data_IF_373163513377
#
_entry.id   IF_373163513377
#
_cell.length_a   1.000
_cell.length_b   1.000
_cell.length_c   1.000
_cell.angle_alpha   90.00
_cell.angle_beta   90.00
_cell.angle_gamma   90.00
#
_symmetry.space_group_name_H-M   'P 1'
#
loop_
_entity.id
_entity.type
_entity.pdbx_description
1 polymer ?
#
# COMPACT_ATOMS: atom_id res chain seq x y z
N UNK A 1 -14.39 0.19 38.59
CA UNK A 1 -13.92 -0.06 37.40
C UNK A 1 -14.04 1.24 36.16
N UNK A 2 -13.33 2.14 36.09
CA UNK A 2 -13.35 2.70 35.21
C UNK A 2 -12.91 2.46 33.68
N UNK A 3 -14.24 2.37 33.16
CA UNK A 3 -14.25 1.89 31.57
C UNK A 3 -13.67 3.33 30.86
N UNK A 4 -12.27 3.17 31.26
CA UNK A 4 -11.61 4.63 30.21
C UNK A 4 -12.45 3.67 28.11
N UNK A 5 -13.00 4.47 28.07
CA UNK A 5 -13.12 4.81 26.59
C UNK A 5 -12.25 5.27 26.09
N UNK A 6 -11.39 3.92 25.33
CA UNK A 6 -10.47 4.10 24.05
C UNK A 6 -10.78 5.57 23.61
N UNK A 7 -10.15 6.50 23.03
CA UNK A 7 -10.53 7.31 22.09
C UNK A 7 -10.17 6.50 20.76
N UNK A 8 -11.75 7.17 20.01
CA UNK A 8 -12.09 6.82 18.67
C UNK A 8 -10.79 7.16 18.14
N UNK A 9 -10.43 5.78 17.74
CA UNK A 9 -8.85 5.84 17.03
C UNK A 9 -8.81 6.44 15.69
N UNK A 10 -8.03 7.30 15.20
CA UNK A 10 -8.21 8.51 14.10
C UNK A 10 -7.83 7.21 12.86
N UNK A 11 -8.98 6.87 12.35
CA UNK A 11 -9.20 5.77 11.17
C UNK A 11 -8.93 6.74 9.80
N UNK A 12 -7.69 6.08 8.84
CA UNK A 12 -6.87 4.97 8.77
C UNK A 12 -5.86 6.06 9.65
N UNK A 13 -4.38 5.06 10.17
CA UNK A 13 -3.80 5.53 11.32
C UNK A 13 -2.92 6.76 10.47
N UNK A 14 -2.75 7.36 11.48
CA UNK A 14 -2.25 8.92 11.22
C UNK A 14 -1.01 8.79 10.25
N UNK A 15 -0.14 7.90 10.28
CA UNK A 15 1.00 7.53 9.37
C UNK A 15 0.55 7.60 8.09
N UNK A 16 -0.75 6.59 7.75
CA UNK A 16 -0.77 6.11 6.37
C UNK A 16 -1.70 7.41 5.42
N UNK A 17 -2.03 8.23 6.25
CA UNK A 17 -2.43 9.68 5.88
C UNK A 17 -1.83 10.62 5.54
N UNK A 18 -0.83 10.61 6.58
CA UNK A 18 0.75 11.41 6.13
C UNK A 18 1.24 10.82 4.33
N UNK A 19 1.35 9.40 4.64
CA UNK A 19 2.38 8.70 3.76
C UNK A 19 1.57 9.40 2.40
N UNK A 20 0.18 9.02 2.26
CA UNK A 20 -1.03 9.34 1.37
C UNK A 20 -0.59 10.49 0.63
N UNK A 21 -0.63 11.55 1.57
CA UNK A 21 -0.36 13.19 0.99
C UNK A 21 0.67 13.25 0.57
N UNK A 22 1.65 12.98 0.64
CA UNK A 22 3.03 12.98 0.34
C UNK A 22 3.10 12.19 -0.51
N UNK A 23 2.62 10.93 -1.10
CA UNK A 23 2.67 10.20 -2.58
C UNK A 23 1.62 11.16 -3.63
N UNK A 24 0.64 11.88 -2.65
CA UNK A 24 -0.09 12.55 -3.55
C UNK A 24 0.49 14.41 -4.22
N UNK A 25 1.45 14.57 -3.40
CA UNK A 25 1.98 15.75 -3.66
C UNK A 25 3.54 15.33 -4.54
N UNK A 26 3.42 14.42 -4.76
CA UNK A 26 4.38 13.80 -5.22
C UNK A 26 4.15 13.51 -6.87
N UNK A 27 2.83 13.05 -6.70
CA UNK A 27 1.98 13.08 -7.97
C UNK A 27 1.90 14.38 -8.46
N UNK A 28 1.51 15.12 -8.12
CA UNK A 28 0.93 16.42 -8.96
C UNK A 28 2.44 17.14 -9.33
N UNK A 29 3.13 16.95 -8.72
CA UNK A 29 4.96 17.49 -9.24
C UNK A 29 5.11 16.95 -10.42
N UNK A 30 4.83 15.29 -10.51
CA UNK A 30 5.40 14.75 -11.35
C UNK A 30 4.28 15.31 -12.75
N UNK A 31 3.08 15.01 -12.60
CA UNK A 31 1.95 15.43 -13.67
C UNK A 31 2.64 17.31 -14.21
N UNK A 32 2.93 18.02 -12.95
CA UNK A 32 3.24 19.31 -13.20
C UNK A 32 4.57 19.45 -14.37
N UNK A 33 5.45 18.40 -14.12
CA UNK A 33 6.79 18.27 -14.58
C UNK A 33 6.90 18.03 -15.64
N UNK A 34 5.88 16.86 -16.08
CA UNK A 34 5.19 16.74 -17.60
C UNK A 34 4.68 17.09 -18.35
N UNK A 35 3.98 18.10 -18.26
CA UNK A 35 3.41 19.47 -18.91
C UNK A 35 4.60 20.67 -19.10
N UNK A 36 5.50 20.64 -18.23
CA UNK A 36 6.34 22.20 -18.15
C UNK A 36 7.62 21.95 -18.40
N UNK A 37 7.88 21.01 -18.43
CA UNK A 37 9.50 20.72 -18.36
C UNK A 37 10.25 20.39 -19.69
N UNK A 38 11.18 20.82 -20.33
CA UNK A 38 12.04 20.50 -21.09
C UNK A 38 13.12 19.36 -21.36
N UNK A 39 12.89 18.90 -20.09
CA UNK A 39 13.88 17.75 -19.89
C UNK A 39 13.50 16.67 -19.07
N UNK A 40 12.98 15.76 -20.47
CA UNK A 40 12.65 14.86 -20.09
C UNK A 40 13.16 13.75 -19.06
N UNK A 41 14.89 14.16 -18.71
CA UNK A 41 15.10 13.00 -18.11
C UNK A 41 14.75 13.25 -16.71
N UNK A 42 14.62 14.45 -16.01
CA UNK A 42 14.22 14.86 -15.15
C UNK A 42 12.52 14.35 -14.59
N UNK A 43 11.60 14.55 -15.72
CA UNK A 43 10.61 13.77 -16.07
C UNK A 43 10.51 12.29 -15.61
N UNK A 44 11.31 11.36 -16.10
CA UNK A 44 11.67 10.02 -16.24
C UNK A 44 12.02 9.76 -14.68
N UNK A 45 13.12 10.08 -13.89
CA UNK A 45 13.48 10.17 -12.68
C UNK A 45 12.33 10.16 -11.88
N UNK A 46 11.59 11.32 -11.50
CA UNK A 46 10.16 11.85 -10.99
C UNK A 46 9.27 10.35 -11.23
N UNK A 47 9.01 9.82 -12.25
CA UNK A 47 8.32 9.02 -12.78
C UNK A 47 8.34 7.60 -11.69
N UNK A 48 9.83 6.95 -12.13
CA UNK A 48 11.02 6.17 -11.12
C UNK A 48 10.50 6.23 -9.75
N UNK A 49 10.64 7.66 -8.75
CA UNK A 49 10.41 8.39 -8.05
C UNK A 49 8.77 7.32 -7.43
N UNK A 50 7.92 8.41 -8.10
CA UNK A 50 6.51 7.91 -7.79
C UNK A 50 6.63 6.50 -7.53
N UNK A 51 6.94 5.12 -8.42
CA UNK A 51 6.67 3.90 -8.48
C UNK A 51 7.34 3.57 -7.46
N UNK A 52 8.28 3.35 -6.86
CA UNK A 52 8.67 3.00 -5.73
C UNK A 52 7.89 4.07 -4.12
N UNK A 53 7.56 5.06 -4.56
CA UNK A 53 6.68 5.90 -3.01
C UNK A 53 5.85 5.25 -3.41
N UNK A 54 4.67 4.63 -4.54
CA UNK A 54 3.42 3.82 -4.22
C UNK A 54 3.57 2.80 -3.96
N UNK A 55 4.68 1.93 -4.05
CA UNK A 55 4.69 0.68 -3.90
C UNK A 55 5.12 0.63 -2.23
N UNK A 56 6.30 1.85 -1.94
CA UNK A 56 6.28 1.94 0.12
C UNK A 56 5.01 2.43 0.77
N UNK A 57 3.82 3.24 0.07
CA UNK A 57 2.67 3.21 0.94
C UNK A 57 2.04 2.49 0.88
N UNK A 58 1.93 1.50 -0.19
CA UNK A 58 1.10 0.35 -0.27
C UNK A 58 1.37 -0.84 1.12
N UNK A 59 2.69 -1.16 1.04
CA UNK A 59 3.72 -1.36 2.20
C UNK A 59 3.07 -1.22 3.41
N UNK A 60 3.52 0.12 3.92
CA UNK A 60 3.44 0.51 4.81
C UNK A 60 1.76 0.87 5.42
N UNK A 61 0.34 1.00 4.56
CA UNK A 61 -0.80 1.13 4.71
C UNK A 61 -1.37 -0.44 5.31
N UNK A 62 -0.51 -1.83 4.53
CA UNK A 62 -1.03 -3.10 5.14
C UNK A 62 -0.37 -2.96 6.42
N UNK A 63 0.75 -2.45 6.49
CA UNK A 63 1.32 -2.56 7.98
C UNK A 63 0.46 -1.75 9.09
N UNK A 64 0.59 -0.84 9.24
CA UNK A 64 0.05 0.00 10.10
C UNK A 64 -1.34 -0.45 10.05
N UNK A 65 -2.45 -0.82 9.07
CA UNK A 65 -3.59 -0.95 9.40
C UNK A 65 -3.41 -2.28 10.23
N UNK A 66 -3.58 -3.43 9.85
CA UNK A 66 -2.70 -4.56 10.18
C UNK A 66 -2.68 -4.25 12.00
N UNK A 67 -1.38 -3.89 12.34
CA UNK A 67 -0.89 -3.69 13.11
C UNK A 67 -2.02 -2.48 14.41
N UNK A 68 -2.99 -1.61 14.01
CA UNK A 68 -3.69 -1.21 14.74
C UNK A 68 -5.02 -1.87 15.10
N UNK A 69 -5.26 -2.79 13.79
CA UNK A 69 -6.44 -3.76 14.13
C UNK A 69 -5.98 -4.52 15.07
N UNK A 70 -4.80 -5.11 15.47
CA UNK A 70 -4.34 -6.67 16.09
C UNK A 70 -4.53 -5.66 17.53
N UNK A 71 -3.51 -4.18 17.43
CA UNK A 71 -3.77 -4.09 18.90
C UNK A 71 -5.38 -3.54 19.44
N UNK A 72 -6.17 -3.36 18.75
CA UNK A 72 -7.61 -2.98 19.54
C UNK A 72 -8.25 -4.23 19.43
N UNK A 73 -8.12 -5.47 18.53
CA UNK A 73 -8.57 -6.47 18.97
C UNK A 73 -8.05 -7.80 20.16
N UNK A 74 -7.24 -7.38 20.68
CA UNK A 74 -6.22 -8.40 20.68
C UNK A 74 -5.51 -7.93 22.23
N UNK A 75 -4.95 -8.37 23.17
CA UNK A 75 -4.65 -7.96 24.64
C UNK A 75 -3.43 -9.04 24.84
N UNK A 76 -2.77 -8.20 26.17
CA UNK A 76 -1.86 -9.31 26.94
C UNK A 76 -0.72 -9.98 25.66
N UNK A 77 -0.45 -10.69 26.41
CA UNK A 77 0.59 -11.64 25.49
C UNK A 77 0.65 -12.59 23.89
N UNK A 78 -0.87 -12.53 24.28
CA UNK A 78 -1.61 -12.58 22.33
C UNK A 78 -1.55 -11.52 21.58
N UNK A 79 -1.27 -9.95 21.90
CA UNK A 79 -0.89 -8.76 21.54
C UNK A 79 0.33 -8.93 20.96
N UNK A 80 1.58 -8.94 22.13
CA UNK A 80 2.42 -8.75 21.75
C UNK A 80 3.49 -9.99 21.03
N UNK A 81 2.77 -11.39 21.02
CA UNK A 81 3.31 -12.26 19.77
C UNK A 81 2.59 -11.75 18.70
N UNK A 82 1.67 -11.54 18.00
CA UNK A 82 0.83 -11.21 17.06
C UNK A 82 1.63 -9.52 16.19
N UNK A 83 2.02 -8.85 17.22
CA UNK A 83 2.49 -7.34 16.90
C UNK A 83 4.08 -7.84 16.58
N UNK A 84 4.95 -8.77 17.33
CA UNK A 84 6.12 -9.14 17.00
C UNK A 84 6.40 -9.72 15.89
N UNK A 85 5.24 -10.68 15.23
CA UNK A 85 5.06 -11.32 13.90
C UNK A 85 5.09 -10.48 12.93
N UNK A 86 4.02 -8.92 12.86
CA UNK A 86 3.69 -8.06 12.15
C UNK A 86 4.38 -7.23 11.98
N UNK A 87 6.33 -7.23 12.06
CA UNK A 87 7.28 -6.68 11.73
C UNK A 87 7.82 -6.61 10.64
N UNK A 88 8.03 -8.02 9.85
CA UNK A 88 8.17 -8.14 8.81
C UNK A 88 7.13 -7.92 7.89
N UNK A 89 8.11 -6.82 6.97
CA UNK A 89 7.04 -5.94 5.75
C UNK A 89 7.68 -7.18 4.67
N UNK A 90 6.89 -7.62 3.82
CA UNK A 90 7.42 -8.31 2.64
C UNK A 90 7.01 -7.49 1.90
N UNK A 91 7.56 -7.80 -0.07
CA UNK A 91 7.20 -7.06 -0.69
C UNK A 91 5.68 -7.27 -0.96
N UNK A 92 4.90 -6.22 -1.10
CA UNK A 92 3.38 -6.51 -1.95
C UNK A 92 2.78 -6.73 -3.21
N UNK A 93 2.98 -8.39 -3.30
CA UNK A 93 2.88 -9.11 -4.63
C UNK A 93 1.23 -9.36 -4.20
N UNK A 94 0.47 -10.15 -5.06
CA UNK A 94 -0.70 -9.97 -5.21
C UNK A 94 -1.16 -11.40 -4.02
N UNK A 95 -0.04 -12.49 -4.22
CA UNK A 95 -0.12 -13.56 -3.38
C UNK A 95 0.53 -13.17 -2.25
N UNK A 96 1.77 -12.60 -1.54
CA UNK A 96 1.41 -12.52 -0.66
C UNK A 96 0.45 -11.27 0.31
N UNK A 97 0.02 -10.48 -0.37
CA UNK A 97 -1.42 -10.01 0.24
C UNK A 97 -2.61 -10.62 0.76
N UNK A 98 -2.51 -11.79 -0.15
CA UNK A 98 -3.60 -12.82 0.11
C UNK A 98 -3.16 -13.85 0.85
N UNK A 99 -1.79 -14.12 1.02
CA UNK A 99 -0.91 -15.02 2.11
C UNK A 99 -1.31 -14.62 3.74
N UNK A 100 -1.02 -12.92 3.33
CA UNK A 100 -1.20 -11.93 4.68
C UNK A 100 -2.36 -11.90 5.31
N UNK A 101 -3.23 -11.64 3.74
CA UNK A 101 -4.69 -11.26 4.93
C UNK A 101 -5.28 -12.81 5.39
N UNK A 102 -4.91 -14.03 4.90
CA UNK A 102 -5.27 -15.15 5.39
C UNK A 102 -5.01 -16.15 6.70
N UNK A 103 -3.61 -15.15 6.81
CA UNK A 103 -3.66 -15.12 8.20
C UNK A 103 -4.55 -14.73 9.38
N UNK A 104 -5.25 -13.85 9.08
CA UNK A 104 -5.82 -13.41 10.22
C UNK A 104 -7.50 -14.19 10.04
N UNK A 105 -8.28 -14.49 8.46
CA UNK A 105 -9.34 -14.98 8.74
C UNK A 105 -9.30 -15.18 6.85
N UNK A 106 -9.75 -16.76 6.76
CA UNK A 106 -9.70 -17.34 5.88
C UNK A 106 -10.93 -16.55 4.52
N UNK A 107 -11.92 -16.09 4.73
CA UNK A 107 -13.07 -15.13 4.12
C UNK A 107 -11.81 -14.06 3.72
N UNK A 108 -10.59 -13.22 4.57
CA UNK A 108 -10.59 -11.92 4.12
C UNK A 108 -9.96 -12.20 3.04
N UNK A 109 -9.07 -13.33 3.09
CA UNK A 109 -8.18 -13.53 1.74
C UNK A 109 -9.31 -13.75 0.51
N UNK A 110 -10.18 -15.18 0.32
CA UNK A 110 -11.13 -15.20 -0.55
C UNK A 110 -11.46 -13.60 -0.80
N UNK A 111 -12.04 -12.37 -0.19
CA UNK A 111 -12.40 -11.53 -0.35
C UNK A 111 -11.59 -10.39 -1.54
N UNK A 112 -9.71 -10.72 -0.68
CA UNK A 112 -8.89 -10.14 -1.36
C UNK A 112 -8.84 -10.66 -2.99
N UNK A 113 -8.74 -11.59 -2.60
CA UNK A 113 -8.52 -12.31 -3.72
C UNK A 113 -9.34 -12.34 -4.92
N UNK A 114 -10.82 -12.19 -4.67
CA UNK A 114 -11.83 -11.88 -5.80
C UNK A 114 -11.60 -10.91 -5.96
N UNK A 115 -11.27 -9.71 -5.05
CA UNK A 115 -11.27 -8.05 -5.61
C UNK A 115 -9.97 -7.74 -6.53
N UNK A 116 -8.92 -8.44 -6.16
CA UNK A 116 -7.64 -8.83 -7.55
C UNK A 116 -7.84 -9.08 -8.65
N UNK A 117 -8.76 -10.19 -8.34
CA UNK A 117 -8.98 -10.77 -9.75
C UNK A 117 -10.50 -10.72 -10.33
N UNK A 118 -11.09 -9.55 -10.19
CA UNK A 118 -11.88 -8.54 -10.60
C UNK A 118 -11.58 -7.96 -12.12
N UNK A 119 -12.64 -7.70 -13.43
CA UNK A 119 -12.40 -6.92 -14.31
C UNK A 119 -11.44 -7.65 -15.06
N UNK A 120 -11.06 -9.45 -15.22
CA UNK A 120 -10.58 -10.35 -16.35
C UNK A 120 -8.91 -9.67 -15.27
N UNK A 121 -8.45 -9.76 -14.14
CA UNK A 121 -7.48 -9.73 -13.16
C UNK A 121 -6.42 -8.55 -13.50
N UNK A 122 -7.77 -7.50 -14.22
CA UNK A 122 -6.77 -6.31 -14.48
C UNK A 122 -6.03 -5.89 -13.22
N UNK A 123 -6.44 -5.52 -12.24
CA UNK A 123 -6.09 -4.91 -10.97
C UNK A 123 -4.51 -6.23 -10.06
N UNK A 124 -5.15 -7.20 -10.03
CA UNK A 124 -3.90 -8.01 -9.49
C UNK A 124 -2.33 -8.60 -10.89
N UNK A 125 -2.62 -8.08 -11.83
CA UNK A 125 -2.12 -7.71 -12.97
C UNK A 125 -1.05 -6.64 -12.73
N UNK A 126 -1.54 -5.79 -12.91
CA UNK A 126 -1.03 -4.37 -12.41
C UNK A 126 -0.14 -3.85 -11.50
N UNK A 127 -0.90 -4.78 -10.04
CA UNK A 127 -0.37 -4.78 -8.90
C UNK A 127 0.91 -5.72 -9.01
N UNK A 128 0.98 -6.49 -9.46
CA UNK A 128 2.71 -7.36 -10.21
C UNK A 128 3.42 -6.68 -10.47
N UNK A 129 3.25 -5.80 -11.39
CA UNK A 129 3.87 -4.96 -12.72
C UNK A 129 4.50 -3.98 -11.44
N UNK A 130 3.68 -3.10 -10.89
CA UNK A 130 4.02 -2.31 -9.93
C UNK A 130 5.16 -2.63 -8.90
N UNK A 131 5.52 -4.32 -8.04
CA UNK A 131 6.03 -4.75 -7.07
C UNK A 131 7.47 -5.09 -8.75
N UNK A 132 7.43 -5.20 -9.13
CA UNK A 132 8.19 -5.78 -10.15
C UNK A 132 9.06 -4.51 -11.04
N UNK A 133 8.40 -4.01 -11.29
CA UNK A 133 8.73 -2.29 -11.82
C UNK A 133 10.12 -1.51 -9.99
N UNK A 134 9.42 -1.51 -9.41
CA UNK A 134 9.83 -0.97 -8.07
C UNK A 134 11.02 -1.76 -7.74
N UNK A 135 11.19 -3.40 -7.51
CA UNK A 135 12.42 -3.93 -7.48
C UNK A 135 13.20 -4.14 -8.55
N UNK A 136 12.79 -3.94 -9.92
CA UNK A 136 14.17 -3.49 -11.05
C UNK A 136 14.80 -2.19 -11.04
N UNK A 137 13.85 -0.95 -10.43
CA UNK A 137 14.38 0.11 -9.96
C UNK A 137 15.23 0.25 -9.26
N UNK A 138 15.12 -0.01 -8.02
CA UNK A 138 15.49 -0.31 -6.61
C UNK A 138 16.80 -1.04 -6.94
N UNK A 139 17.27 -1.73 -7.78
CA UNK A 139 18.44 -2.70 -8.11
C UNK A 139 19.03 -2.04 -9.39
N UNK A 140 18.39 -0.56 -9.47
CA UNK A 140 19.26 0.06 -10.34
C UNK A 140 19.61 -0.19 -12.21
N UNK A 141 18.31 -1.16 -12.45
CA UNK A 141 18.02 -1.02 -13.99
C UNK A 141 17.48 -0.28 -14.05
N UNK A 142 17.54 0.16 -15.46
CA UNK A 142 17.00 1.27 -16.28
C UNK A 142 15.84 0.77 -17.08
N UNK A 143 14.72 0.83 -16.27
CA UNK A 143 13.63 0.46 -16.64
C UNK A 143 12.69 2.01 -17.37
N UNK A 144 12.98 2.11 -18.30
CA UNK A 144 11.54 2.97 -18.83
C UNK A 144 10.46 2.56 -18.25
N UNK A 145 9.70 3.59 -17.45
CA UNK A 145 8.62 3.85 -17.10
C UNK A 145 7.99 5.26 -17.38
N UNK A 146 6.70 5.34 -18.39
CA UNK A 146 6.36 6.71 -18.58
C UNK A 146 5.76 7.42 -17.35
N UNK A 147 5.02 8.96 -17.45
CA UNK A 147 4.81 9.37 -16.63
C UNK A 147 2.97 8.54 -16.17
N UNK A 148 2.66 8.57 -17.27
CA UNK A 148 1.11 8.15 -17.65
C UNK A 148 1.07 6.13 -16.99
N UNK A 149 1.77 5.50 -16.86
CA UNK A 149 2.39 4.43 -16.32
C UNK A 149 2.19 4.24 -14.62
N UNK A 150 3.15 5.38 -14.46
CA UNK A 150 3.76 5.77 -12.92
C UNK A 150 2.56 6.37 -12.12
N UNK A 151 1.93 6.96 -12.99
CA UNK A 151 0.17 7.83 -12.20
C UNK A 151 -0.56 6.34 -11.70
N UNK A 152 -1.05 5.48 -12.96
CA UNK A 152 -2.09 4.53 -13.17
C UNK A 152 -1.60 3.69 -11.70
N UNK A 153 0.29 3.22 -12.61
CA UNK A 153 0.18 2.16 -10.54
C UNK A 153 0.31 2.76 -9.10
N UNK A 154 0.43 4.19 -9.38
CA UNK A 154 0.09 4.92 -8.07
C UNK A 154 -1.24 4.45 -8.00
N UNK A 155 -2.21 5.02 -8.53
CA UNK A 155 -3.81 4.62 -8.42
C UNK A 155 -4.00 3.21 -7.98
N UNK A 156 -3.34 1.93 -8.44
CA UNK A 156 -3.30 0.76 -8.05
C UNK A 156 -2.75 0.19 -6.69
N UNK A 157 -1.80 0.93 -6.70
CA UNK A 157 -1.51 1.00 -4.74
C UNK A 157 -2.80 1.64 -4.28
N UNK A 158 -3.20 3.01 -4.59
CA UNK A 158 -4.60 3.18 -3.71
C UNK A 158 -5.39 2.78 -3.66
N UNK A 159 -6.18 1.78 -4.47
CA UNK A 159 -7.31 1.27 -4.91
C UNK A 159 -6.69 -0.18 -3.66
N UNK A 160 -5.54 -1.02 -3.77
CA UNK A 160 -5.60 -2.10 -3.01
C UNK A 160 -5.16 -1.57 -1.41
N UNK A 161 -4.74 -0.28 -1.26
CA UNK A 161 -4.33 0.20 0.04
C UNK A 161 -6.16 0.06 0.77
N UNK A 162 -6.69 1.26 -0.14
CA UNK A 162 -8.40 1.30 0.37
C UNK A 162 -8.93 0.08 0.48
N UNK A 163 -8.63 -1.01 0.25
CA UNK A 163 -9.20 -2.43 0.41
C UNK A 163 -9.04 -2.77 2.24
N UNK A 164 -7.49 -2.24 2.71
CA UNK A 164 -6.87 -2.48 3.83
C UNK A 164 -7.31 -1.38 4.58
N UNK A 165 -7.53 -0.37 4.22
CA UNK A 165 -8.16 0.52 5.52
C UNK A 165 -9.22 0.35 5.61
N UNK A 166 -10.59 0.01 4.71
CA UNK A 166 -11.71 -0.40 4.81
C UNK A 166 -11.92 -1.56 5.92
N UNK A 167 -11.40 -2.77 5.19
CA UNK A 167 -11.59 -4.20 5.84
C UNK A 167 -10.37 -4.41 7.52
N UNK A 168 -10.09 -3.58 8.01
CA UNK A 168 -8.94 -3.57 8.82
C UNK A 168 -9.24 -2.54 9.87
N UNK A 169 -10.60 -1.34 9.62
CA UNK A 169 -11.58 -0.62 10.37
C UNK A 169 -11.25 -1.59 11.54
N UNK A 170 -11.27 -1.50 13.04
CA UNK A 170 -11.75 -1.28 14.39
C UNK A 170 -13.28 -1.44 14.21
N UNK A 171 -14.43 -1.83 14.21
CA UNK A 171 -15.61 -1.88 14.65
C UNK A 171 -16.05 -2.19 15.92
#
# INVERSE_FOLDING_TARGET
MSTTRSPIDVWPPAEVTFILKRLSELASIVEEQARSSNDQEIVSWLARLLVIRSCGYLEQTVAETARAYTRHKSYGLVRSFSLGWLERTHNPTPDALETFTGRFDAGMQEELGEFLNANDEELRRELAFLVDRRNRIAHGLNEGIGVVKALALKDVACQVADWFILRFRPT
#
